data_IF_689790770581
#
_entry.id   IF_689790770581
#
_cell.length_a   1.000
_cell.length_b   1.000
_cell.length_c   1.000
_cell.angle_alpha   90.00
_cell.angle_beta   90.00
_cell.angle_gamma   90.00
#
_symmetry.space_group_name_H-M   'P 1'
#
loop_
_entity.id
_entity.type
_entity.pdbx_description
1 polymer ?
#
# COMPACT_ATOMS: atom_id res chain seq x y z
N UNK A 1 -10.16 0.10 2.64
CA UNK A 1 -9.68 -0.05 1.19
C UNK A 1 -11.14 0.62 0.06
N UNK A 2 -10.74 1.51 -0.67
CA UNK A 2 -11.58 2.04 -1.64
C UNK A 2 -11.57 0.83 -2.68
N UNK A 3 -11.96 1.00 -3.82
CA UNK A 3 -11.93 0.27 -4.90
C UNK A 3 -10.91 0.55 -5.85
N UNK A 4 -10.15 2.20 -5.92
CA UNK A 4 -9.08 2.26 -6.07
C UNK A 4 -7.87 2.25 -5.42
N UNK A 5 -7.71 1.55 -4.28
CA UNK A 5 -6.89 0.97 -3.51
C UNK A 5 -6.49 0.01 -3.44
N UNK A 6 -7.78 -1.18 -3.62
CA UNK A 6 -7.42 -2.61 -4.52
C UNK A 6 -7.03 -2.75 -5.44
N UNK A 7 -7.48 -2.03 -6.62
CA UNK A 7 -6.71 -2.21 -7.87
C UNK A 7 -5.31 -1.61 -7.81
N UNK A 8 -4.82 -0.52 -7.11
CA UNK A 8 -3.45 -0.14 -6.74
C UNK A 8 -2.49 -1.12 -6.05
N UNK A 9 -3.16 -1.89 -5.06
CA UNK A 9 -2.68 -2.70 -4.22
C UNK A 9 -2.11 -3.90 -5.58
N UNK A 10 -3.16 -4.49 -6.04
CA UNK A 10 -2.60 -5.40 -7.36
C UNK A 10 -1.37 -5.04 -8.05
N UNK A 11 -1.64 -3.35 -8.77
CA UNK A 11 -0.65 -3.17 -9.66
C UNK A 11 0.43 -2.77 -9.06
N UNK A 12 1.35 -3.00 -7.69
CA UNK A 12 1.78 -2.57 -6.96
C UNK A 12 2.57 -3.91 -6.90
N UNK A 13 2.42 -5.33 -6.71
CA UNK A 13 2.55 -6.30 -6.33
C UNK A 13 2.43 -7.02 -7.60
N UNK A 14 2.59 -6.21 -9.40
CA UNK A 14 3.17 -6.68 -10.62
C UNK A 14 1.83 -8.06 -10.81
N UNK A 15 0.37 -7.81 -10.06
CA UNK A 15 -0.33 -8.62 -9.84
C UNK A 15 -0.74 -8.86 -11.61
N UNK A 16 -1.22 -10.11 -12.69
CA UNK A 16 -2.06 -10.16 -13.63
C UNK A 16 -3.36 -9.57 -12.97
N UNK A 17 -4.08 -10.13 -11.76
CA UNK A 17 -4.91 -9.73 -11.64
C UNK A 17 -5.34 -7.97 -11.69
N UNK A 18 -4.30 -7.78 -11.63
CA UNK A 18 -4.49 -5.57 -12.19
C UNK A 18 -5.01 -5.43 -13.17
N UNK A 19 -4.81 -6.24 -14.51
CA UNK A 19 -5.37 -6.00 -16.28
C UNK A 19 -6.26 -6.98 -16.53
N UNK A 20 -6.01 -8.20 -15.72
CA UNK A 20 -6.58 -9.23 -16.55
C UNK A 20 -8.35 -9.18 -16.40
N UNK A 21 -9.40 -9.02 -16.90
CA UNK A 21 -10.66 -9.38 -16.93
C UNK A 21 -11.19 -10.75 -16.44
N UNK A 22 -11.84 -10.58 -15.45
CA UNK A 22 -12.53 -12.21 -15.29
C UNK A 22 -13.66 -11.99 -14.67
N UNK A 23 -14.53 -13.46 -15.22
CA UNK A 23 -16.00 -13.00 -14.94
C UNK A 23 -16.63 -13.09 -13.31
N UNK A 24 -17.34 -11.99 -13.21
CA UNK A 24 -17.99 -11.96 -12.06
C UNK A 24 -18.56 -13.26 -11.20
N UNK A 25 -19.79 -13.35 -10.12
CA UNK A 25 -20.21 -14.05 -9.90
C UNK A 25 -21.58 -14.38 -10.63
N UNK A 26 -22.19 -13.27 -11.44
CA UNK A 26 -23.24 -13.40 -12.88
C UNK A 26 -22.44 -13.55 -14.23
N UNK A 27 -21.02 -13.95 -14.10
CA UNK A 27 -20.57 -14.02 -15.63
C UNK A 27 -20.25 -12.68 -16.06
N UNK A 28 -20.31 -11.62 -15.90
CA UNK A 28 -19.80 -10.41 -16.41
C UNK A 28 -18.30 -10.44 -16.25
N UNK A 29 -17.83 -9.55 -17.32
CA UNK A 29 -16.41 -9.67 -17.54
C UNK A 29 -15.72 -7.84 -16.29
N UNK A 30 -15.22 -7.77 -15.33
CA UNK A 30 -14.78 -7.17 -14.56
C UNK A 30 -13.26 -7.50 -14.50
N UNK A 31 -12.71 -6.25 -14.04
CA UNK A 31 -11.43 -6.24 -13.21
C UNK A 31 -11.64 -7.26 -11.60
N UNK A 32 -10.36 -7.76 -11.74
CA UNK A 32 -10.86 -8.24 -10.34
C UNK A 32 -10.64 -7.28 -9.03
N UNK A 33 -10.11 -6.33 -9.07
CA UNK A 33 -10.27 -5.51 -7.48
C UNK A 33 -11.89 -4.71 -7.93
N UNK A 34 -12.57 -4.70 -8.86
CA UNK A 34 -13.60 -4.42 -9.22
C UNK A 34 -14.65 -5.86 -8.25
N UNK A 35 -14.75 -6.87 -8.57
CA UNK A 35 -15.06 -8.29 -8.12
C UNK A 35 -14.91 -8.32 -6.52
N UNK A 36 -13.41 -8.00 -6.52
CA UNK A 36 -13.14 -8.05 -4.70
C UNK A 36 -13.60 -7.11 -3.69
N UNK A 37 -13.57 -5.78 -4.30
CA UNK A 37 -14.54 -4.78 -3.57
C UNK A 37 -15.91 -4.75 -3.28
N UNK A 38 -16.65 -5.21 -4.42
CA UNK A 38 -18.10 -5.49 -4.44
C UNK A 38 -18.70 -6.45 -4.02
N UNK A 39 -18.02 -7.72 -3.65
CA UNK A 39 -17.97 -8.93 -2.75
C UNK A 39 -17.84 -8.70 -1.39
N UNK A 40 -16.52 -7.34 -1.08
CA UNK A 40 -16.41 -7.27 -0.05
C UNK A 40 -17.44 -6.27 0.62
N UNK A 41 -17.88 -5.67 0.01
CA UNK A 41 -19.07 -4.40 0.15
C UNK A 41 -20.33 -5.18 0.54
N UNK A 42 -20.69 -6.21 -0.46
CA UNK A 42 -22.07 -7.06 -0.20
C UNK A 42 -21.87 -7.91 1.01
N UNK A 43 -20.84 -8.35 1.42
CA UNK A 43 -20.93 -8.91 2.27
C UNK A 43 -20.29 -8.58 3.86
N UNK A 44 -20.26 -6.95 3.65
CA UNK A 44 -20.00 -6.23 4.64
C UNK A 44 -18.56 -6.48 5.37
N UNK A 45 -17.50 -7.07 4.71
CA UNK A 45 -16.05 -7.41 5.59
C UNK A 45 -14.90 -6.47 4.89
N UNK A 46 -14.12 -6.32 5.50
CA UNK A 46 -12.61 -5.56 5.00
C UNK A 46 -12.09 -6.51 3.31
N UNK A 47 -12.19 -5.96 2.50
CA UNK A 47 -11.22 -6.05 1.33
C UNK A 47 -9.93 -6.77 1.34
N UNK A 48 -9.27 -6.09 2.65
CA UNK A 48 -7.99 -6.99 3.17
C UNK A 48 -8.18 -8.28 3.38
N UNK A 49 -9.32 -8.76 4.38
CA UNK A 49 -9.46 -10.32 4.21
C UNK A 49 -9.31 -10.74 3.01
N UNK A 50 -10.03 -10.60 1.90
CA UNK A 50 -10.31 -10.93 0.93
C UNK A 50 -8.82 -11.73 -0.36
N UNK A 51 -7.97 -10.38 0.05
CA UNK A 51 -6.65 -10.09 -0.54
C UNK A 51 -5.98 -11.04 -0.10
N UNK A 52 -5.72 -10.98 1.36
CA UNK A 52 -5.12 -12.28 2.17
C UNK A 52 -5.17 -13.48 1.90
N UNK A 53 -6.67 -13.79 1.82
CA UNK A 53 -7.23 -15.14 1.82
C UNK A 53 -6.55 -16.02 0.28
N UNK A 54 -6.74 -14.88 -0.98
CA UNK A 54 -6.41 -15.25 -2.18
C UNK A 54 -4.84 -15.54 -2.34
N UNK A 55 -4.31 -14.97 -1.65
CA UNK A 55 -2.75 -15.04 -1.30
C UNK A 55 -2.20 -16.24 -0.66
N UNK A 56 -3.35 -16.57 0.53
CA UNK A 56 -2.77 -17.80 1.23
C UNK A 56 -3.52 -18.80 0.70
N UNK A 57 -4.18 -18.87 -0.02
CA UNK A 57 -4.89 -20.30 -0.58
C UNK A 57 -4.49 -20.50 -2.33
N UNK A 58 -4.22 -19.45 -3.36
CA UNK A 58 -3.57 -19.39 -4.27
C UNK A 58 -2.29 -19.02 -4.68
N UNK A 59 -1.86 -18.11 -3.63
CA UNK A 59 -1.04 -16.86 -3.86
C UNK A 59 -1.04 -16.18 -5.44
N UNK A 60 -2.26 -15.80 -5.71
CA UNK A 60 -2.83 -15.10 -6.72
C UNK A 60 -2.46 -13.75 -7.18
N UNK A 61 -2.20 -13.22 -5.89
CA UNK A 61 -2.16 -11.30 -5.55
C UNK A 61 -0.48 -11.26 -6.06
N UNK A 62 -0.06 -12.09 -6.14
CA UNK A 62 1.74 -12.20 -6.21
C UNK A 62 2.22 -12.47 -7.98
N UNK A 63 1.24 -13.40 -8.15
CA UNK A 63 1.78 -14.26 -9.17
C UNK A 63 1.25 -13.60 -10.47
N UNK A 64 2.51 -13.96 -11.32
CA UNK A 64 2.79 -13.32 -12.45
C UNK A 64 1.80 -13.72 -13.53
N UNK A 65 1.94 -15.69 -12.88
CA UNK A 65 1.59 -16.49 -14.14
C UNK A 65 0.48 -17.18 -13.88
N UNK A 66 -0.63 -16.85 -13.25
CA UNK A 66 -1.84 -17.59 -12.87
C UNK A 66 -1.92 -19.04 -13.28
N UNK A 67 -2.03 -20.26 -13.02
CA UNK A 67 -2.71 -21.03 -13.81
C UNK A 67 -4.64 -21.01 -13.80
N UNK A 68 -4.80 -21.46 -14.95
CA UNK A 68 -6.38 -21.42 -15.10
C UNK A 68 -7.25 -22.24 -13.74
N UNK A 69 -6.24 -23.48 -13.20
CA UNK A 69 -6.49 -23.91 -12.12
C UNK A 69 -6.92 -22.58 -10.97
N UNK A 70 -5.74 -22.40 -10.76
CA UNK A 70 -5.56 -21.08 -9.50
C UNK A 70 -6.87 -20.29 -9.55
N UNK A 71 -6.86 -19.52 -10.47
CA UNK A 71 -8.31 -18.43 -10.95
C UNK A 71 -9.62 -19.08 -10.58
N UNK A 72 -9.78 -20.65 -11.26
CA UNK A 72 -11.09 -21.24 -11.07
C UNK A 72 -11.52 -21.87 -9.68
N UNK A 73 -10.84 -21.97 -8.54
CA UNK A 73 -10.49 -21.79 -7.13
C UNK A 73 -9.80 -21.04 -6.12
N UNK A 74 -9.61 -19.61 -6.67
CA UNK A 74 -8.77 -18.46 -6.03
C UNK A 74 -8.81 -18.71 -4.48
N UNK A 75 -10.11 -18.55 -4.06
CA UNK A 75 -10.12 -18.61 -2.48
C UNK A 75 -10.35 -20.32 -1.81
N UNK A 76 -10.54 -21.26 -2.32
CA UNK A 76 -10.39 -22.70 -2.15
C UNK A 76 -12.08 -22.85 -1.91
N UNK A 77 -13.01 -21.98 -2.17
CA UNK A 77 -14.27 -21.95 -1.17
C UNK A 77 -14.70 -23.25 -1.97
N UNK A 78 -15.78 -24.08 -1.67
CA UNK A 78 -16.27 -25.06 -2.02
C UNK A 78 -15.19 -26.49 -2.30
N UNK A 79 -13.88 -26.38 -1.68
CA UNK A 79 -12.91 -27.28 -2.05
C UNK A 79 -12.31 -27.93 -0.64
N UNK A 80 -13.20 -28.96 -0.59
CA UNK A 80 -12.65 -29.64 1.05
C UNK A 80 -11.68 -30.28 0.64
N UNK A 81 -10.71 -30.59 2.18
CA UNK A 81 -10.02 -31.49 1.72
C UNK A 81 -10.25 -32.90 1.30
N UNK A 82 -9.52 -33.27 0.48
CA UNK A 82 -9.88 -35.24 -0.40
C UNK A 82 -10.98 -35.69 -0.61
N UNK A 83 -12.11 -34.78 -1.39
CA UNK A 83 -13.49 -34.41 -2.10
C UNK A 83 -13.17 -33.25 -2.71
N UNK A 84 -12.34 -33.17 -3.55
CA UNK A 84 -12.34 -32.04 -4.89
C UNK A 84 -13.28 -30.90 -4.88
N UNK A 85 -13.95 -30.03 -5.29
CA UNK A 85 -14.11 -28.66 -5.67
C UNK A 85 -15.45 -28.78 -6.27
N UNK A 86 -16.47 -27.92 -5.46
CA UNK A 86 -17.45 -28.01 -6.03
C UNK A 86 -17.88 -27.32 -7.69
N UNK A 87 -18.49 -28.01 -8.26
CA UNK A 87 -18.64 -26.95 -10.00
C UNK A 87 -19.18 -25.89 -10.09
N UNK A 88 -20.42 -25.65 -9.16
CA UNK A 88 -21.01 -24.46 -8.50
C UNK A 88 -20.64 -23.35 -8.43
N UNK A 89 -19.14 -23.68 -7.70
CA UNK A 89 -18.78 -22.58 -7.02
C UNK A 89 -17.13 -22.00 -7.78
N UNK A 90 -16.83 -22.82 -9.38
CA UNK A 90 -15.69 -22.35 -9.62
C UNK A 90 -15.30 -21.39 -10.87
N UNK A 91 -14.83 -20.56 -10.85
CA UNK A 91 -14.65 -19.62 -11.57
C UNK A 91 -14.50 -18.16 -10.08
N UNK A 92 -13.15 -17.47 -10.64
CA UNK A 92 -13.13 -16.25 -9.72
C UNK A 92 -14.03 -15.46 -8.92
N UNK A 93 -14.94 -14.74 -9.65
CA UNK A 93 -15.97 -14.03 -8.84
C UNK A 93 -16.61 -15.04 -8.14
N UNK A 94 -17.25 -16.26 -8.65
CA UNK A 94 -18.03 -17.07 -7.43
C UNK A 94 -16.93 -17.48 -6.18
N UNK A 95 -15.55 -17.53 -6.31
CA UNK A 95 -15.02 -18.01 -5.30
C UNK A 95 -14.95 -17.15 -4.60
N UNK A 96 -14.76 -15.30 -4.69
CA UNK A 96 -14.25 -14.53 -4.28
C UNK A 96 -16.10 -14.26 -3.77
N UNK A 97 -17.26 -14.45 -4.24
CA UNK A 97 -18.34 -13.76 -3.48
C UNK A 97 -18.50 -14.97 -2.77
N UNK A 98 -18.12 -16.08 -2.80
CA UNK A 98 -18.64 -17.12 -2.11
C UNK A 98 -18.20 -17.13 -0.75
N UNK A 99 -16.69 -16.64 -1.07
CA UNK A 99 -15.97 -16.98 0.67
C UNK A 99 -16.01 -15.70 1.25
N UNK A 100 -16.51 -14.54 0.18
CA UNK A 100 -16.52 -13.09 1.21
C UNK A 100 -17.98 -13.53 2.06
N UNK A 101 -19.03 -13.75 1.29
CA UNK A 101 -20.91 -14.15 2.47
C UNK A 101 -20.22 -15.48 3.56
N UNK A 102 -19.42 -16.29 2.86
CA UNK A 102 -18.67 -17.28 4.13
C UNK A 102 -18.66 -16.47 5.31
N UNK A 103 -17.77 -15.69 5.26
CA UNK A 103 -16.81 -15.24 6.35
C UNK A 103 -17.81 -14.10 7.00
N UNK A 104 -18.85 -13.54 6.47
CA UNK A 104 -19.76 -12.83 7.02
C UNK A 104 -20.74 -13.56 8.03
N UNK A 105 -21.49 -14.54 6.85
CA UNK A 105 -21.98 -15.70 7.68
C UNK A 105 -21.58 -16.11 9.25
N UNK A 106 -20.40 -16.71 9.30
CA UNK A 106 -19.54 -17.02 10.53
C UNK A 106 -19.63 -15.85 11.65
N UNK A 107 -19.76 -14.37 11.11
CA UNK A 107 -19.90 -12.97 11.97
C UNK A 107 -21.07 -13.32 12.56
N UNK A 108 -22.00 -13.51 11.78
CA UNK A 108 -23.42 -13.46 11.65
C UNK A 108 -23.83 -14.18 12.65
N UNK A 109 -23.10 -15.60 12.68
CA UNK A 109 -23.38 -16.91 13.62
C UNK A 109 -23.22 -16.48 15.23
N UNK A 110 -22.18 -16.24 14.81
CA UNK A 110 -21.44 -15.55 16.74
C UNK A 110 -21.83 -14.68 17.48
N UNK A 111 -22.41 -13.74 16.39
CA UNK A 111 -23.66 -13.08 17.27
C UNK A 111 -24.78 -13.26 17.47
N UNK A 112 -25.47 -14.26 16.63
CA UNK A 112 -26.99 -14.87 17.07
C UNK A 112 -26.96 -16.16 17.93
N UNK A 113 -25.50 -16.73 17.75
CA UNK A 113 -25.83 -17.99 18.44
C UNK A 113 -24.81 -18.45 19.34
N UNK A 114 -23.26 -17.12 19.81
CA UNK A 114 -22.65 -17.50 20.35
C UNK A 114 -21.38 -18.57 19.87
N UNK A 115 -21.32 -19.25 18.25
CA UNK A 115 -20.62 -20.18 17.48
C UNK A 115 -21.02 -20.27 16.50
N UNK A 116 -20.12 -20.16 15.50
CA UNK A 116 -20.23 -20.42 14.04
C UNK A 116 -20.60 -22.05 13.58
N UNK A 117 -21.07 -21.79 12.37
CA UNK A 117 -21.18 -23.56 11.93
C UNK A 117 -20.43 -24.49 12.17
N UNK A 118 -18.94 -24.24 12.27
CA UNK A 118 -18.20 -25.27 12.65
C UNK A 118 -17.57 -25.27 13.98
N UNK A 119 -18.91 -24.50 14.89
CA UNK A 119 -18.84 -24.57 16.44
C UNK A 119 -17.05 -23.68 17.11
N UNK A 120 -16.36 -22.54 16.53
CA UNK A 120 -15.58 -21.90 16.87
C UNK A 120 -16.50 -21.20 17.70
N UNK A 121 -15.90 -20.60 18.87
CA UNK A 121 -16.42 -19.67 19.94
C UNK A 121 -15.25 -18.54 20.21
N UNK A 122 -16.18 -17.04 20.36
CA UNK A 122 -15.17 -16.14 21.34
C UNK A 122 -15.03 -17.05 22.73
N UNK A 123 -13.25 -16.76 23.40
CA UNK A 123 -13.60 -17.51 24.88
C UNK A 123 -13.56 -19.24 24.83
N UNK A 124 -13.61 -19.67 23.83
CA UNK A 124 -13.94 -20.91 23.89
C UNK A 124 -12.79 -21.40 23.33
N UNK A 125 -11.97 -22.77 23.78
CA UNK A 125 -10.78 -23.28 23.41
C UNK A 125 -11.44 -24.72 23.16
N UNK A 126 -10.43 -24.50 21.27
CA UNK A 126 -11.14 -25.86 20.71
C UNK A 126 -9.68 -26.07 20.03
N UNK A 127 -9.70 -27.63 19.96
CA UNK A 127 -8.81 -28.48 18.99
C UNK A 127 -8.99 -27.93 17.29
N UNK A 128 -8.02 -27.79 16.61
CA UNK A 128 -7.77 -27.70 15.29
C UNK A 128 -7.38 -29.34 14.69
N UNK A 129 -7.56 -29.39 13.41
CA UNK A 129 -7.59 -30.36 12.77
C UNK A 129 -6.36 -30.87 13.45
N UNK A 130 -5.51 -30.44 13.09
CA UNK A 130 -3.95 -30.86 13.84
C UNK A 130 -3.53 -31.31 15.16
N UNK A 131 -4.71 -31.11 16.09
CA UNK A 131 -4.16 -31.06 17.71
C UNK A 131 -4.22 -29.80 18.32
N UNK A 132 -3.86 -28.88 17.57
CA UNK A 132 -3.51 -27.51 18.43
C UNK A 132 -4.64 -26.87 18.87
N UNK A 133 -4.31 -26.67 20.09
CA UNK A 133 -5.56 -26.11 21.06
C UNK A 133 -5.27 -24.53 20.62
N UNK A 134 -6.69 -23.97 20.23
CA UNK A 134 -6.82 -22.10 20.06
C UNK A 134 -8.14 -22.10 20.63
N UNK A 135 -7.68 -20.78 21.16
CA UNK A 135 -9.32 -19.75 21.92
C UNK A 135 -9.07 -18.50 21.29
N UNK A 136 -9.84 -18.75 20.64
CA UNK A 136 -10.12 -16.89 19.99
C UNK A 136 -10.56 -16.33 20.90
N UNK A 137 -9.85 -14.98 20.95
CA UNK A 137 -10.06 -13.84 21.45
C UNK A 137 -11.11 -12.77 21.36
N UNK A 138 -11.32 -13.14 19.84
CA UNK A 138 -12.27 -11.96 19.18
C UNK A 138 -13.18 -13.20 17.94
N UNK A 139 -14.20 -11.95 17.30
CA UNK A 139 -15.17 -12.97 16.35
C UNK A 139 -14.11 -13.19 15.32
N UNK A 140 -13.43 -12.82 14.63
CA UNK A 140 -12.52 -12.49 13.28
C UNK A 140 -11.63 -13.73 13.60
N UNK A 141 -10.95 -13.83 14.38
CA UNK A 141 -10.21 -15.46 14.84
C UNK A 141 -10.83 -16.31 14.71
N UNK A 142 -12.62 -16.65 14.95
CA UNK A 142 -13.52 -17.54 15.37
C UNK A 142 -13.78 -17.63 13.77
N UNK A 143 -13.73 -16.55 13.06
CA UNK A 143 -14.29 -16.68 11.78
C UNK A 143 -13.07 -17.66 10.88
N UNK A 144 -11.92 -16.66 10.82
CA UNK A 144 -11.00 -17.39 10.59
C UNK A 144 -10.71 -19.23 10.41
N UNK A 145 -10.66 -19.63 11.82
CA UNK A 145 -10.64 -20.46 12.22
C UNK A 145 -11.98 -21.69 11.78
N UNK A 146 -12.80 -21.25 11.61
CA UNK A 146 -14.27 -21.52 10.61
C UNK A 146 -14.02 -21.84 9.45
N UNK A 147 -13.67 -20.92 8.47
CA UNK A 147 -12.89 -20.82 7.25
C UNK A 147 -11.69 -22.07 6.99
N UNK A 148 -10.86 -21.94 8.12
CA UNK A 148 -9.55 -23.17 7.81
C UNK A 148 -9.39 -23.50 9.16
N UNK A 149 -10.08 -24.55 9.68
CA UNK A 149 -9.26 -25.15 10.67
C UNK A 149 -8.25 -25.90 11.24
N UNK A 150 -7.12 -25.08 10.37
CA UNK A 150 -5.36 -25.61 10.63
C UNK A 150 -4.58 -24.37 11.22
N UNK A 151 -4.13 -24.06 12.31
CA UNK A 151 -3.31 -23.07 12.36
C UNK A 151 -1.84 -23.22 12.11
N UNK A 152 -1.70 -23.74 11.08
CA UNK A 152 -0.14 -24.15 10.40
C UNK A 152 1.14 -23.99 11.60
N UNK A 153 1.74 -24.61 11.21
CA UNK A 153 3.36 -25.11 11.58
C UNK A 153 3.85 -24.25 12.49
N UNK A 154 5.02 -24.41 13.68
CA UNK A 154 5.64 -23.90 14.09
C UNK A 154 7.28 -23.41 13.22
N UNK A 155 7.62 -22.11 13.32
CA UNK A 155 9.01 -21.53 12.78
C UNK A 155 9.54 -21.59 13.94
N UNK A 156 10.76 -21.63 14.45
CA UNK A 156 12.14 -21.61 13.56
C UNK A 156 12.54 -23.20 13.33
N UNK A 157 13.13 -23.60 12.22
CA UNK A 157 14.20 -24.64 12.22
C UNK A 157 13.07 -25.88 11.49
N UNK A 158 12.46 -25.67 10.47
CA UNK A 158 11.82 -27.43 10.16
C UNK A 158 11.01 -27.10 9.40
N UNK A 159 9.91 -26.25 9.24
CA UNK A 159 8.65 -26.30 8.35
C UNK A 159 7.55 -27.39 8.92
N UNK A 160 6.10 -26.86 8.39
CA UNK A 160 5.55 -26.17 7.09
C UNK A 160 4.19 -25.47 7.66
N UNK A 161 4.88 -24.45 7.06
CA UNK A 161 3.75 -22.79 7.48
C UNK A 161 2.76 -23.14 6.21
N UNK A 162 1.27 -23.12 7.09
CA UNK A 162 0.35 -23.34 6.10
C UNK A 162 -1.11 -22.21 7.01
N UNK A 163 -2.05 -22.90 6.44
CA UNK A 163 -3.35 -22.09 7.50
C UNK A 163 -3.35 -20.73 8.21
N UNK A 164 -3.81 -20.47 8.99
CA UNK A 164 -3.41 -19.50 9.90
C UNK A 164 -2.71 -18.67 10.50
N UNK A 165 -1.55 -19.45 10.29
CA UNK A 165 -0.30 -19.01 10.68
C UNK A 165 0.41 -17.95 8.98
N UNK A 166 -0.16 -18.44 7.82
CA UNK A 166 0.00 -17.88 6.95
C UNK A 166 -0.90 -16.46 6.44
N UNK A 167 -1.81 -16.73 7.12
CA UNK A 167 -3.33 -15.65 7.45
C UNK A 167 -2.27 -14.74 7.58
N UNK A 168 -1.50 -14.89 9.19
CA UNK A 168 -1.40 -13.62 9.93
C UNK A 168 -0.45 -13.17 9.23
N UNK A 169 0.86 -14.48 8.82
CA UNK A 169 2.51 -13.59 8.17
C UNK A 169 1.84 -12.99 7.14
N UNK A 170 0.81 -13.22 6.18
CA UNK A 170 0.54 -12.37 5.03
C UNK A 170 0.17 -10.92 5.38
N UNK A 171 -0.91 -10.69 6.49
CA UNK A 171 -1.82 -10.19 6.53
C UNK A 171 -0.62 -8.94 7.71
N UNK A 172 -0.04 -9.74 8.38
CA UNK A 172 1.63 -8.44 9.28
C UNK A 172 2.10 -7.74 8.12
N UNK A 173 2.51 -8.60 6.83
CA UNK A 173 3.54 -8.32 5.88
C UNK A 173 2.92 -7.04 4.80
N UNK A 174 1.42 -7.14 4.74
CA UNK A 174 0.76 -6.27 3.85
C UNK A 174 -0.19 -4.89 4.86
N UNK A 175 -0.41 -5.22 5.98
CA UNK A 175 -1.19 -4.32 6.48
C UNK A 175 -0.95 -4.27 7.65
N UNK A 176 -0.14 -5.06 8.56
CA UNK A 176 0.53 -4.50 9.38
C UNK A 176 1.37 -3.33 9.61
N UNK A 177 1.23 -3.03 10.87
CA UNK A 177 1.74 -1.22 10.97
C UNK A 177 2.92 -1.50 11.12
N UNK A 178 3.61 -2.17 12.02
CA UNK A 178 4.65 -2.37 12.58
C UNK A 178 4.58 -1.53 13.83
N UNK A 179 5.84 -1.34 14.95
CA UNK A 179 5.87 -0.37 15.74
C UNK A 179 5.97 1.30 15.07
N UNK A 180 5.68 1.34 14.26
CA UNK A 180 5.99 2.75 13.30
C UNK A 180 5.78 3.09 11.77
N UNK A 181 4.74 3.77 12.15
CA UNK A 181 4.16 4.07 10.32
C UNK A 181 5.08 4.35 9.01
N UNK A 182 4.67 4.01 8.32
CA UNK A 182 5.07 3.90 7.11
C UNK A 182 5.60 5.12 6.47
N UNK A 183 6.16 5.88 5.67
CA UNK A 183 7.14 7.02 5.49
C UNK A 183 7.93 8.10 6.65
N UNK A 184 7.65 6.91 8.25
CA UNK A 184 8.44 7.45 8.41
C UNK A 184 9.94 6.94 8.67
N UNK A 185 11.21 8.02 8.79
CA UNK A 185 12.68 7.60 8.68
C UNK A 185 13.13 7.45 9.81
N UNK A 186 14.14 6.26 10.34
CA UNK A 186 14.69 5.36 11.30
C UNK A 186 16.01 6.00 11.09
N UNK A 187 16.58 6.34 12.32
CA UNK A 187 17.80 6.72 12.49
C UNK A 187 18.69 5.62 13.82
N UNK A 188 19.50 4.72 13.00
CA UNK A 188 19.76 3.77 13.64
C UNK A 188 21.04 4.09 14.38
N UNK A 189 21.59 2.88 15.94
CA UNK A 189 22.90 4.15 16.37
C UNK A 189 24.06 3.63 15.55
N UNK A 190 24.34 2.95 13.99
CA UNK A 190 25.45 2.98 13.38
C UNK A 190 25.26 4.17 12.44
N UNK A 191 24.41 5.40 12.75
CA UNK A 191 24.20 6.42 11.78
C UNK A 191 23.52 5.97 10.51
N UNK A 192 22.85 4.56 10.52
CA UNK A 192 22.04 4.44 9.18
C UNK A 192 20.83 5.60 9.10
N UNK A 193 20.15 5.67 7.84
CA UNK A 193 18.87 6.08 7.86
C UNK A 193 18.06 4.92 7.00
N UNK A 194 17.47 5.02 7.45
CA UNK A 194 16.51 3.92 7.08
C UNK A 194 14.34 4.36 6.72
N UNK A 195 14.23 4.07 5.34
CA UNK A 195 12.41 4.31 5.24
C UNK A 195 11.74 3.11 5.43
N UNK A 196 10.75 3.87 6.53
CA UNK A 196 9.38 2.55 6.34
C UNK A 196 8.94 2.41 5.39
N UNK A 197 8.30 1.37 4.63
CA UNK A 197 7.70 1.71 3.56
C UNK A 197 7.05 -0.02 3.52
N UNK A 198 5.84 -0.56 3.42
CA UNK A 198 4.99 -1.44 3.31
C UNK A 198 5.22 -2.61 4.68
N UNK A 199 5.70 -1.92 5.90
CA UNK A 199 6.32 -2.90 7.16
C UNK A 199 7.41 -3.15 6.71
N UNK A 200 8.04 -2.59 5.92
CA UNK A 200 9.77 -3.30 5.43
C UNK A 200 10.43 -1.75 5.90
N UNK A 201 12.05 -2.22 6.10
CA UNK A 201 12.66 -1.19 6.80
C UNK A 201 13.74 -1.26 5.34
N UNK A 202 14.04 -0.08 4.73
CA UNK A 202 14.91 0.48 3.02
C UNK A 202 16.00 1.23 3.36
N UNK A 203 17.32 0.59 3.33
CA UNK A 203 18.61 1.46 4.00
C UNK A 203 18.21 2.53 2.63
N UNK A 204 19.03 3.41 3.14
CA UNK A 204 19.46 4.90 2.47
C UNK A 204 21.37 4.14 2.24
N UNK A 205 21.39 4.42 0.74
CA UNK A 205 22.63 4.00 0.28
C UNK A 205 24.09 5.18 0.24
N UNK A 206 23.30 6.28 -0.31
CA UNK A 206 23.57 7.68 -0.68
C UNK A 206 22.63 9.01 0.40
N UNK A 207 23.72 9.32 0.50
CA UNK A 207 23.72 10.63 1.07
C UNK A 207 22.65 11.49 0.24
N UNK A 208 22.59 12.14 -1.17
CA UNK A 208 21.39 12.49 -1.96
C UNK A 208 20.58 11.75 -1.74
N UNK A 209 20.42 10.66 -1.88
CA UNK A 209 19.19 10.03 -1.44
C UNK A 209 18.04 9.77 -0.82
N UNK A 210 19.01 9.91 0.43
CA UNK A 210 18.26 10.59 2.22
C UNK A 210 18.17 12.00 2.05
N UNK A 211 18.71 12.93 1.44
CA UNK A 211 18.43 14.53 1.42
C UNK A 211 17.29 14.76 0.81
N UNK A 212 17.39 14.31 -0.56
CA UNK A 212 16.45 14.80 -1.58
C UNK A 212 15.06 14.12 -1.17
N UNK A 213 14.12 12.93 -0.19
CA UNK A 213 13.57 12.45 0.27
C UNK A 213 12.86 12.06 1.55
N UNK A 214 13.66 12.97 2.42
CA UNK A 214 13.37 13.33 3.80
C UNK A 214 12.03 14.63 3.55
N UNK A 215 12.19 15.16 2.98
CA UNK A 215 11.12 15.55 2.84
C UNK A 215 10.75 16.32 4.50
N UNK A 216 9.16 16.31 4.81
CA UNK A 216 8.40 16.85 5.65
C UNK A 216 8.56 15.45 6.68
N UNK A 217 9.07 14.36 6.25
CA UNK A 217 9.04 12.91 7.20
C UNK A 217 9.57 13.30 8.47
N UNK A 218 9.32 12.51 9.82
CA UNK A 218 9.69 12.76 11.05
C UNK A 218 11.12 11.90 10.89
N UNK A 219 12.23 12.34 11.50
CA UNK A 219 13.68 11.23 11.87
C UNK A 219 13.48 11.01 13.11
N UNK A 220 13.22 10.01 13.62
CA UNK A 220 13.00 8.93 14.49
C UNK A 220 14.33 8.11 14.71
N UNK A 221 14.97 8.41 16.28
CA UNK A 221 16.36 7.50 16.81
C UNK A 221 15.56 6.55 17.76
N UNK A 222 15.93 5.47 16.89
CA UNK A 222 15.36 4.21 17.07
C UNK A 222 17.19 2.94 17.56
N UNK A 223 17.05 2.18 18.25
CA UNK A 223 17.65 0.99 19.14
C UNK A 223 17.86 -0.10 17.84
N UNK A 224 19.25 -0.70 17.85
CA UNK A 224 19.53 -1.83 16.97
C UNK A 224 18.02 -2.54 16.60
N UNK A 225 17.56 -3.49 18.11
CA UNK A 225 16.60 -3.90 18.16
C UNK A 225 15.18 -4.28 17.52
N UNK A 226 14.75 -2.39 17.80
CA UNK A 226 13.65 -1.97 17.05
C UNK A 226 14.32 -1.88 15.96
N UNK A 227 14.61 -2.04 14.82
CA UNK A 227 15.14 -2.06 13.55
C UNK A 227 14.98 -3.33 12.91
N UNK A 228 15.48 -3.84 13.96
CA UNK A 228 15.47 -5.51 13.36
C UNK A 228 14.00 -6.49 13.64
N UNK A 229 13.16 -5.34 14.36
CA UNK A 229 12.11 -6.22 13.71
C UNK A 229 11.01 -5.78 12.56
N UNK A 230 11.74 -5.38 11.50
CA UNK A 230 11.26 -4.65 10.24
C UNK A 230 12.37 -5.65 9.37
N UNK A 231 11.60 -6.30 8.95
CA UNK A 231 12.14 -7.17 7.32
C UNK A 231 13.03 -5.89 6.30
N UNK A 232 14.11 -6.37 6.21
CA UNK A 232 15.13 -5.12 5.21
C UNK A 232 14.60 -5.29 3.77
N UNK A 233 14.27 -4.65 3.00
CA UNK A 233 14.01 -4.28 1.75
C UNK A 233 14.43 -4.00 0.58
N UNK A 234 15.06 -3.66 -0.46
CA UNK A 234 15.64 -3.15 -1.28
C UNK A 234 16.42 -2.03 -0.95
N UNK A 235 18.10 -1.91 -0.77
CA UNK A 235 18.16 -0.22 -0.63
C UNK A 235 17.63 1.13 -1.32
N UNK A 236 17.74 2.33 -0.92
CA UNK A 236 17.35 3.93 -1.81
C UNK A 236 18.55 3.97 -1.96
N UNK A 237 19.01 4.14 -3.16
CA UNK A 237 20.34 4.45 -3.77
C UNK A 237 20.66 5.61 -4.42
N UNK A 238 19.55 5.63 -5.12
CA UNK A 238 19.61 7.03 -6.07
C UNK A 238 18.64 8.16 -5.95
N UNK A 239 18.66 9.05 -6.22
CA UNK A 239 17.83 10.49 -5.70
C UNK A 239 16.63 10.78 -6.78
N UNK A 240 15.43 11.22 -5.83
CA UNK A 240 14.58 11.58 -6.77
C UNK A 240 15.04 12.49 -8.01
N UNK A 241 14.76 12.08 -9.27
CA UNK A 241 14.69 12.26 -10.81
C UNK A 241 16.16 12.45 -11.10
N UNK A 242 17.08 11.18 -10.69
CA UNK A 242 18.20 10.95 -10.84
C UNK A 242 18.09 9.97 -12.36
N UNK A 243 18.86 10.24 -13.26
CA UNK A 243 19.25 9.67 -14.08
C UNK A 243 20.16 8.01 -13.95
N UNK A 244 19.68 6.88 -14.12
CA UNK A 244 20.32 5.85 -13.68
C UNK A 244 20.80 5.09 -15.24
N UNK A 245 21.74 4.66 -16.14
CA UNK A 245 21.64 3.82 -17.13
C UNK A 245 22.42 2.34 -16.21
N UNK A 246 21.43 1.26 -17.02
CA UNK A 246 21.58 -0.16 -16.09
C UNK A 246 23.13 -0.57 -17.11
N UNK A 247 23.13 -2.05 -16.91
CA UNK A 247 24.44 -2.86 -17.84
C UNK A 247 24.00 -2.98 -19.00
N UNK A 248 22.46 -3.13 -19.80
CA UNK A 248 22.30 -3.22 -21.06
C UNK A 248 22.32 -1.77 -21.88
N UNK A 249 22.61 -0.43 -21.25
CA UNK A 249 22.87 0.62 -21.98
C UNK A 249 21.01 1.12 -21.72
N UNK A 250 20.59 0.51 -20.83
CA UNK A 250 19.17 1.55 -20.58
C UNK A 250 18.80 2.73 -19.85
N UNK A 251 18.22 3.51 -20.40
CA UNK A 251 18.11 4.82 -19.40
C UNK A 251 17.35 4.88 -18.81
N UNK A 252 17.16 5.24 -17.15
CA UNK A 252 15.76 5.16 -16.12
C UNK A 252 15.64 6.36 -16.06
N UNK A 253 14.80 7.05 -15.66
CA UNK A 253 14.25 8.42 -14.68
C UNK A 253 14.18 7.56 -13.27
N UNK A 254 14.22 8.06 -12.30
CA UNK A 254 13.86 7.86 -10.75
C UNK A 254 12.57 8.76 -10.14
N UNK A 255 11.76 8.75 -10.56
CA UNK A 255 9.84 9.50 -9.68
C UNK A 255 9.73 8.76 -8.87
N UNK A 256 9.98 9.36 -7.66
CA UNK A 256 9.34 9.16 -5.90
C UNK A 256 10.41 7.66 -6.30
N UNK A 257 9.40 6.17 -5.48
CA UNK A 257 10.00 5.03 -5.95
C UNK A 257 9.74 4.56 -7.40
N UNK A 258 9.40 5.14 -8.07
CA UNK A 258 9.68 4.48 -9.92
C UNK A 258 10.41 5.08 -10.19
N UNK A 259 11.12 3.71 -11.90
CA UNK A 259 11.86 3.45 -12.32
C UNK A 259 10.98 4.07 -14.13
N UNK A 260 11.48 5.18 -14.57
CA UNK A 260 10.68 5.41 -15.88
C UNK A 260 11.78 4.87 -16.72
N UNK A 261 11.41 4.14 -17.81
CA UNK A 261 12.06 4.30 -19.10
C UNK A 261 12.26 5.32 -19.70
N UNK A 262 13.29 5.38 -20.27
CA UNK A 262 13.51 7.36 -21.04
C UNK A 262 13.34 6.01 -22.36
N UNK A 263 12.29 6.69 -23.40
CA UNK A 263 11.88 5.59 -24.77
C UNK A 263 12.51 5.85 -25.54
N UNK A 264 13.80 6.89 -25.96
CA UNK A 264 14.58 7.39 -27.11
C UNK A 264 15.40 8.18 -26.39
N UNK A 265 16.72 8.26 -27.19
CA UNK A 265 18.03 9.16 -27.53
C UNK A 265 17.19 10.48 -27.60
N UNK A 266 16.27 10.76 -28.45
CA UNK A 266 15.41 12.11 -28.63
C UNK A 266 15.32 12.77 -27.17
N UNK A 267 14.23 11.75 -26.43
CA UNK A 267 13.35 12.02 -25.20
C UNK A 267 14.51 12.37 -24.39
N UNK A 268 15.49 11.93 -23.95
CA UNK A 268 16.86 11.80 -23.67
C UNK A 268 17.62 13.73 -23.21
N UNK A 269 17.55 13.89 -24.87
CA UNK A 269 17.95 15.10 -25.25
C UNK A 269 16.95 16.34 -25.00
N UNK A 270 15.56 15.84 -24.72
CA UNK A 270 14.87 17.16 -24.43
C UNK A 270 14.50 17.04 -23.24
N UNK A 271 14.34 16.21 -22.31
CA UNK A 271 14.80 16.26 -21.34
C UNK A 271 15.56 17.29 -20.48
N UNK A 272 17.05 17.84 -21.41
CA UNK A 272 18.15 18.69 -20.73
C UNK A 272 19.10 18.01 -19.94
N UNK A 273 18.49 17.18 -20.09
CA UNK A 273 19.79 16.13 -18.64
C UNK A 273 21.31 15.98 -19.29
N UNK A 274 22.29 16.46 -18.71
CA UNK A 274 24.10 16.40 -18.78
C UNK A 274 24.42 15.53 -19.20
N UNK A 275 25.35 14.96 -19.82
CA UNK A 275 25.78 13.40 -19.58
C UNK A 275 26.71 12.82 -18.71
N UNK A 276 27.30 14.17 -17.94
CA UNK A 276 27.75 13.54 -16.51
C UNK A 276 26.46 13.44 -15.31
N UNK A 277 25.28 14.04 -15.68
CA UNK A 277 24.34 13.50 -14.23
C UNK A 277 23.69 12.40 -14.67
N UNK A 278 24.59 11.42 -15.61
CA UNK A 278 23.97 9.89 -15.96
C UNK A 278 24.83 8.59 -15.06
N UNK A 279 24.13 8.33 -13.96
CA UNK A 279 24.90 7.90 -12.73
C UNK A 279 24.74 6.24 -13.53
N UNK A 280 25.62 5.19 -12.99
CA UNK A 280 25.48 3.87 -13.11
C UNK A 280 24.91 2.79 -12.03
N UNK A 281 23.67 2.40 -12.48
CA UNK A 281 23.16 1.38 -12.02
C UNK A 281 22.67 -0.53 -12.11
N UNK A 282 22.70 -1.28 -11.49
CA UNK A 282 22.54 -2.40 -11.47
C UNK A 282 20.99 -2.91 -11.58
N UNK A 283 20.99 -4.22 -12.01
CA UNK A 283 19.56 -4.69 -12.21
C UNK A 283 18.92 -4.82 -10.79
N UNK A 284 20.03 -5.38 -9.98
CA UNK A 284 19.41 -5.29 -8.30
C UNK A 284 19.48 -3.83 -7.83
N UNK A 285 20.18 -2.55 -8.18
CA UNK A 285 19.82 -1.21 -7.84
C UNK A 285 17.95 -1.30 -8.56
N UNK A 286 18.14 -1.05 -9.74
CA UNK A 286 16.77 -0.62 -10.15
C UNK A 286 15.69 -1.68 -10.28
N UNK A 287 15.95 -2.67 -9.60
CA UNK A 287 14.65 -3.50 -8.83
C UNK A 287 13.88 -3.05 -7.74
N UNK A 288 14.61 -2.55 -6.81
CA UNK A 288 14.12 -1.45 -5.35
C UNK A 288 13.39 -0.46 -6.04
N UNK A 289 12.96 0.03 -7.29
CA UNK A 289 12.14 0.82 -8.13
C UNK A 289 11.01 0.26 -8.66
N UNK A 290 9.84 0.31 -8.27
CA UNK A 290 8.90 -0.15 -9.32
C UNK A 290 8.73 0.41 -10.77
N UNK A 291 8.31 -0.66 -11.29
CA UNK A 291 8.36 0.11 -13.14
C UNK A 291 6.79 1.08 -13.27
N UNK A 292 7.65 2.31 -13.73
CA UNK A 292 6.51 2.99 -14.55
C UNK A 292 6.73 3.66 -16.00
N UNK A 293 5.32 3.99 -16.06
CA UNK A 293 5.24 4.19 -17.70
C UNK A 293 6.41 5.20 -17.79
N UNK A 294 6.81 4.64 -19.29
CA UNK A 294 7.94 5.25 -20.12
C UNK A 294 8.34 6.65 -20.93
N UNK A 295 8.77 7.19 -20.59
CA UNK A 295 9.02 8.31 -20.81
C UNK A 295 9.28 8.94 -22.23
N UNK A 296 7.88 9.55 -22.77
CA UNK A 296 8.21 9.82 -24.01
C UNK A 296 8.14 10.89 -24.20
N UNK A 297 8.36 11.89 -25.82
CA UNK A 297 8.39 13.11 -26.17
C UNK A 297 6.91 13.64 -25.55
N UNK A 298 5.69 12.80 -25.63
CA UNK A 298 4.45 13.28 -25.16
C UNK A 298 4.46 13.76 -23.76
N UNK A 299 5.00 13.27 -22.70
CA UNK A 299 5.12 12.68 -21.70
C UNK A 299 5.63 14.08 -20.70
N UNK A 300 6.05 15.09 -21.24
CA UNK A 300 6.07 16.34 -21.13
C UNK A 300 7.52 16.68 -19.72
N UNK A 301 7.38 17.62 -19.10
CA UNK A 301 7.94 17.51 -17.89
C UNK A 301 8.30 16.64 -16.80
N UNK A 302 9.12 15.55 -16.62
CA UNK A 302 8.60 14.99 -15.65
C UNK A 302 8.82 15.21 -13.93
N UNK A 303 8.84 16.31 -13.89
CA UNK A 303 8.79 16.84 -13.04
C UNK A 303 7.47 17.52 -12.32
N UNK A 304 6.86 18.34 -13.68
CA UNK A 304 5.53 18.75 -13.69
C UNK A 304 5.81 20.47 -13.57
N UNK A 305 4.91 20.99 -13.54
CA UNK A 305 4.56 22.14 -14.12
C UNK A 305 3.36 22.71 -12.94
N UNK A 306 3.88 23.89 -12.11
CA UNK A 306 2.96 23.94 -10.90
C UNK A 306 2.36 25.62 -11.82
N UNK A 307 1.13 25.47 -11.71
CA UNK A 307 -0.10 26.38 -12.39
C UNK A 307 -1.24 26.91 -11.34
N UNK A 308 -1.31 28.19 -11.50
CA UNK A 308 -2.43 28.31 -11.17
C UNK A 308 -3.21 28.70 -12.34
N UNK A 309 -4.64 29.04 -12.29
CA UNK A 309 -5.81 28.90 -13.21
C UNK A 309 -6.14 30.40 -12.51
N UNK A 310 -6.20 31.62 -13.60
CA UNK A 310 -6.70 32.67 -13.78
C UNK A 310 -7.70 32.90 -13.12
N UNK A 311 -8.95 33.03 -13.58
CA UNK A 311 -10.09 32.89 -13.43
C UNK A 311 -11.00 32.17 -12.19
N UNK A 312 -10.32 31.25 -11.88
CA UNK A 312 -10.59 30.29 -10.42
C UNK A 312 -9.27 30.74 -9.26
N UNK A 313 -8.34 30.65 -9.80
CA UNK A 313 -7.32 30.73 -9.01
C UNK A 313 -7.18 29.92 -8.19
N UNK A 314 -7.62 28.56 -8.80
CA UNK A 314 -6.95 27.26 -8.60
C UNK A 314 -5.49 27.20 -8.97
N UNK A 315 -5.05 25.80 -8.01
CA UNK A 315 -3.33 25.66 -8.45
C UNK A 315 -3.67 24.13 -8.47
N UNK A 316 -2.66 24.04 -9.41
CA UNK A 316 -2.88 22.79 -10.35
C UNK A 316 -1.27 22.06 -10.27
N UNK A 317 -0.92 20.67 -10.19
CA UNK A 317 0.45 20.00 -10.11
C UNK A 317 0.11 19.39 -11.59
N UNK A 318 0.84 19.92 -12.90
CA UNK A 318 0.42 19.30 -13.94
C UNK A 318 1.78 18.44 -14.84
N UNK A 319 1.43 17.23 -14.49
CA UNK A 319 2.15 16.26 -15.20
C UNK A 319 1.80 15.24 -16.77
N UNK A 320 2.58 15.84 -17.48
CA UNK A 320 2.54 15.04 -18.83
C UNK A 320 0.95 15.72 -19.26
N UNK A 321 -0.44 15.11 -19.97
CA UNK A 321 -1.22 15.62 -19.96
C UNK A 321 -2.29 15.86 -19.06
N UNK A 322 -2.29 15.63 -17.50
CA UNK A 322 -2.85 15.59 -16.67
C UNK A 322 -2.74 16.64 -15.03
N UNK A 323 -3.83 17.29 -15.11
CA UNK A 323 -3.37 18.23 -13.90
C UNK A 323 -4.42 17.64 -12.58
N UNK A 324 -3.23 17.93 -11.83
CA UNK A 324 -3.98 17.36 -10.67
C UNK A 324 -3.96 18.86 -9.34
N UNK A 325 -5.22 18.54 -8.63
CA UNK A 325 -5.55 19.82 -8.07
C UNK A 325 -4.68 19.58 -6.74
N UNK A 326 -4.11 20.70 -6.31
CA UNK A 326 -3.50 21.10 -5.16
C UNK A 326 -4.40 22.01 -4.39
N UNK A 327 -5.27 21.27 -3.45
CA UNK A 327 -6.36 21.79 -2.57
C UNK A 327 -6.01 22.32 -1.29
N UNK A 328 -4.62 22.47 -1.33
CA UNK A 328 -3.88 22.95 0.05
C UNK A 328 -2.80 23.50 -0.32
N UNK A 329 -2.89 25.24 0.70
CA UNK A 329 -1.89 25.98 0.47
C UNK A 329 -0.53 25.74 1.11
N UNK A 330 -0.64 24.56 2.50
CA UNK A 330 0.77 24.56 3.32
C UNK A 330 1.44 23.43 2.53
N UNK A 331 0.49 22.55 1.84
CA UNK A 331 1.06 21.22 1.27
C UNK A 331 1.72 21.89 -0.63
N UNK A 332 1.27 22.87 -1.06
CA UNK A 332 1.31 23.64 -1.87
C UNK A 332 2.79 23.78 -1.34
N UNK A 333 3.14 24.78 -0.32
CA UNK A 333 4.48 24.93 0.35
C UNK A 333 6.17 24.44 0.25
N UNK A 334 4.89 23.03 1.29
CA UNK A 334 5.99 22.11 0.98
C UNK A 334 6.45 21.58 0.07
N UNK A 335 5.56 20.82 -1.06
CA UNK A 335 5.88 19.84 -1.98
C UNK A 335 6.99 20.82 -3.12
N UNK A 336 5.76 21.98 -3.17
CA UNK A 336 6.71 22.74 -4.23
C UNK A 336 7.57 23.95 -3.99
N UNK A 337 8.45 24.30 -3.17
CA UNK A 337 9.09 25.47 -2.43
C UNK A 337 9.81 25.74 -3.64
N UNK A 338 10.60 24.75 -4.16
CA UNK A 338 11.42 25.06 -5.31
C UNK A 338 11.06 25.05 -7.15
N UNK A 339 9.45 25.24 -7.31
CA UNK A 339 8.90 25.15 -8.16
C UNK A 339 8.05 26.45 -8.75
N UNK A 340 8.64 27.32 -9.79
CA UNK A 340 7.65 28.38 -9.51
C UNK A 340 6.20 28.01 -10.61
N UNK A 341 5.52 28.85 -10.05
CA UNK A 341 3.84 28.92 -9.73
C UNK A 341 3.63 29.89 -11.07
N UNK A 342 3.40 29.42 -12.19
CA UNK A 342 3.07 29.92 -13.40
C UNK A 342 1.55 30.29 -13.72
N UNK A 343 1.05 31.42 -14.32
CA UNK A 343 -0.37 31.41 -14.60
C UNK A 343 -0.32 31.28 -16.14
N UNK A 344 -1.89 30.29 -15.80
CA UNK A 344 -2.77 29.98 -17.07
C UNK A 344 -4.02 30.29 -17.46
N UNK A 345 -4.90 30.63 -18.19
CA UNK A 345 -5.90 30.95 -18.60
C UNK A 345 -6.62 29.60 -18.25
N UNK A 346 -7.96 29.11 -18.48
CA UNK A 346 -8.75 28.16 -18.05
C UNK A 346 -9.07 27.51 -19.62
N UNK A 347 -9.14 28.81 -20.98
CA UNK A 347 -8.95 27.83 -22.35
C UNK A 347 -7.63 27.47 -22.21
N UNK A 348 -6.55 27.46 -21.74
CA UNK A 348 -5.34 26.45 -22.14
C UNK A 348 -4.63 25.32 -21.18
N UNK A 349 -6.31 25.66 -20.32
CA UNK A 349 -6.09 24.16 -19.20
C UNK A 349 -6.97 23.14 -19.56
N UNK A 350 -8.21 23.75 -20.29
CA UNK A 350 -9.05 22.82 -20.90
C UNK A 350 -8.92 21.33 -21.70
N UNK A 351 -7.61 21.30 -22.46
CA UNK A 351 -6.85 20.50 -22.96
C UNK A 351 -6.25 19.09 -22.04
N UNK A 352 -5.88 19.75 -21.03
CA UNK A 352 -5.52 18.60 -19.98
C UNK A 352 -7.04 17.64 -18.96
N UNK A 353 -6.31 16.76 -19.02
CA UNK A 353 -7.35 15.50 -18.11
C UNK A 353 -7.08 16.16 -16.52
N UNK A 354 -8.61 15.92 -16.11
CA UNK A 354 -8.78 15.96 -14.74
C UNK A 354 -8.01 14.96 -13.97
N UNK A 355 -6.98 14.74 -13.19
CA UNK A 355 -6.61 13.89 -11.70
C UNK A 355 -7.20 14.02 -11.00
N UNK A 356 -6.71 13.20 -9.77
CA UNK A 356 -7.72 13.20 -8.45
C UNK A 356 -6.86 14.24 -7.77
N UNK A 357 -7.23 14.92 -6.51
CA UNK A 357 -6.47 16.01 -5.72
C UNK A 357 -5.08 15.42 -5.52
N UNK A 358 -4.31 16.12 -5.44
CA UNK A 358 -2.70 15.52 -4.60
C UNK A 358 -3.23 14.87 -2.91
N UNK A 359 -2.79 14.11 -2.82
CA UNK A 359 -2.51 13.36 -1.46
C UNK A 359 -1.38 14.40 -1.07
N UNK A 360 -1.77 13.84 0.88
CA UNK A 360 -0.52 14.13 1.40
C UNK A 360 0.21 13.02 1.86
N UNK A 361 2.08 13.30 1.37
CA UNK A 361 2.61 11.97 1.19
C UNK A 361 2.65 11.65 2.78
N UNK A 362 2.93 10.08 2.58
CA UNK A 362 3.19 8.92 4.02
C UNK A 362 4.43 9.32 4.29
N UNK A 363 4.35 9.63 6.17
CA UNK A 363 5.06 9.87 6.98
C UNK A 363 5.43 11.22 7.23
N UNK A 364 4.08 12.16 6.72
CA UNK A 364 3.72 13.73 7.08
C UNK A 364 3.02 13.94 8.43
N UNK A 365 3.51 14.90 9.70
CA UNK A 365 2.53 14.77 10.44
C UNK A 365 1.73 16.15 10.26
N UNK A 366 0.05 15.60 10.62
CA UNK A 366 -0.81 16.47 10.13
C UNK A 366 -1.72 16.74 10.89
N UNK A 367 -2.66 17.96 10.95
CA UNK A 367 -3.76 18.75 11.83
C UNK A 367 -4.41 19.07 11.03
N UNK A 368 -5.62 19.64 11.48
CA UNK A 368 -6.66 20.14 10.22
C UNK A 368 -7.95 20.85 11.48
N UNK A 369 -7.94 22.48 10.97
CA UNK A 369 -9.43 23.04 12.00
C UNK A 369 -10.49 21.67 12.38
N UNK A 370 -10.88 21.16 12.18
CA UNK A 370 -11.90 20.23 12.37
C UNK A 370 -11.67 18.90 13.02
N UNK A 371 -10.48 18.66 13.08
CA UNK A 371 -9.54 17.68 13.77
C UNK A 371 -8.76 18.17 15.25
N UNK A 372 -8.39 19.17 15.34
CA UNK A 372 -7.94 19.73 16.72
C UNK A 372 -8.47 19.29 17.86
N UNK A 373 -7.46 18.84 18.40
CA UNK A 373 -6.85 18.91 18.87
C UNK A 373 -5.34 17.70 18.37
N UNK A 374 -6.62 16.84 17.68
CA UNK A 374 -6.08 15.53 17.33
C UNK A 374 -4.85 15.69 16.18
N UNK A 375 -3.83 15.27 16.45
CA UNK A 375 -2.99 15.02 15.25
C UNK A 375 -2.78 13.46 14.47
N UNK A 376 -2.45 13.39 13.34
CA UNK A 376 -2.96 12.13 12.57
C UNK A 376 -1.05 12.28 11.73
N UNK A 377 -0.80 10.95 11.43
CA UNK A 377 0.52 10.61 10.08
C UNK A 377 -0.43 9.62 9.16
N UNK A 378 0.29 10.58 7.93
CA UNK A 378 0.05 9.89 6.74
C UNK A 378 0.55 8.87 6.56
N UNK A 379 0.07 7.61 6.80
CA UNK A 379 0.73 6.35 6.74
C UNK A 379 -0.59 5.51 5.71
N UNK A 380 0.43 4.98 4.41
CA UNK A 380 -0.12 4.01 3.14
C UNK A 380 -1.55 4.28 2.82
N UNK A 381 -1.55 5.75 2.78
CA UNK A 381 -2.11 6.80 2.12
C UNK A 381 -3.64 7.10 3.42
N UNK A 382 -3.85 6.44 4.48
CA UNK A 382 -4.57 6.16 5.28
C UNK A 382 -4.23 7.23 6.48
N UNK A 383 -5.34 8.39 6.97
CA UNK A 383 -5.28 9.00 8.18
C UNK A 383 -5.03 8.64 9.62
N UNK A 384 -3.91 8.02 10.35
CA UNK A 384 -3.62 7.31 11.59
C UNK A 384 -3.87 8.68 12.82
N UNK A 385 -4.65 8.22 13.46
CA UNK A 385 -4.96 9.43 14.52
C UNK A 385 -3.88 8.46 15.82
N UNK A 386 -2.78 9.85 16.44
CA UNK A 386 -2.35 9.41 17.94
C UNK A 386 -2.97 9.15 18.84
N UNK A 387 -3.21 8.02 19.02
CA UNK A 387 -4.32 7.49 20.46
C UNK A 387 -4.33 9.07 21.78
N UNK A 388 -3.17 9.67 21.81
CA UNK A 388 -2.86 10.75 22.76
C UNK A 388 -1.44 11.67 22.36
N UNK A 389 -2.12 13.04 22.61
CA UNK A 389 -0.45 14.02 22.71
C UNK A 389 0.98 13.58 23.53
N UNK A 390 0.84 12.07 24.16
CA UNK A 390 1.21 11.48 24.84
C UNK A 390 2.13 10.33 23.86
N UNK A 391 1.50 9.93 23.40
CA UNK A 391 1.66 8.54 22.00
C UNK A 391 2.25 9.41 20.89
N UNK A 392 2.09 10.95 20.46
CA UNK A 392 3.03 11.33 19.92
C UNK A 392 4.84 11.54 20.28
N UNK A 393 4.45 11.68 21.53
CA UNK A 393 5.75 12.42 22.05
C UNK A 393 6.45 10.78 22.37
N UNK A 394 6.27 9.67 23.18
CA UNK A 394 6.18 8.18 23.23
C UNK A 394 6.87 7.70 22.31
N UNK A 395 6.67 8.04 21.45
CA UNK A 395 7.06 7.61 19.73
C UNK A 395 8.04 8.64 19.32
N UNK A 396 8.71 9.45 19.96
CA UNK A 396 9.80 10.38 19.32
C UNK A 396 9.30 11.63 18.16
N UNK A 397 8.34 11.63 18.01
CA UNK A 397 7.95 12.66 17.14
C UNK A 397 7.67 13.85 17.63
N UNK A 398 7.69 15.17 16.69
CA UNK A 398 8.04 16.31 17.34
C UNK A 398 7.09 17.21 17.13
N UNK A 399 6.41 17.60 18.06
CA UNK A 399 5.25 18.63 17.31
C UNK A 399 5.47 19.34 16.36
N UNK A 400 7.49 20.00 16.41
CA UNK A 400 7.44 21.18 15.45
C UNK A 400 7.28 20.56 13.78
N UNK A 401 7.43 19.54 13.81
CA UNK A 401 6.78 18.72 12.39
C UNK A 401 5.29 18.40 12.05
N UNK A 402 4.47 18.81 13.40
CA UNK A 402 3.09 18.83 12.94
C UNK A 402 3.00 19.44 11.97
N UNK A 403 2.33 19.70 10.24
CA UNK A 403 1.58 20.45 9.55
C UNK A 403 0.12 20.77 9.88
N UNK A 404 -0.51 22.19 9.63
CA UNK A 404 -1.61 22.36 9.80
C UNK A 404 -2.48 22.64 8.21
N UNK A 405 -3.24 21.32 7.82
CA UNK A 405 -3.68 21.40 6.84
C UNK A 405 -5.07 21.74 6.72
N UNK A 406 -5.63 22.22 5.54
CA UNK A 406 -7.26 21.79 5.26
C UNK A 406 -7.67 20.58 5.94
N UNK A 407 -9.39 20.99 6.18
CA UNK A 407 -9.84 19.61 6.47
C UNK A 407 -9.95 18.84 5.19
N UNK A 408 -9.79 19.88 3.75
CA UNK A 408 -10.28 19.06 2.46
C UNK A 408 -8.81 18.16 1.91
N UNK A 409 -7.83 18.51 2.49
CA UNK A 409 -6.58 17.56 2.15
C UNK A 409 -6.42 16.44 2.70
N UNK A 410 -7.37 17.09 4.20
CA UNK A 410 -6.92 15.61 5.08
C UNK A 410 -8.33 14.70 4.79
N UNK A 411 -9.43 14.89 4.04
CA UNK A 411 -10.66 14.14 3.96
C UNK A 411 -10.20 13.17 2.58
N UNK A 412 -9.00 13.55 2.43
CA UNK A 412 -8.49 12.95 1.00
C UNK A 412 -7.84 11.72 1.31
N UNK A 413 -8.04 11.53 2.38
CA UNK A 413 -7.12 9.96 2.97
C UNK A 413 -8.59 9.36 4.00
N UNK A 414 -8.62 8.13 3.74
CA UNK A 414 -9.23 7.74 4.99
C UNK A 414 -9.02 7.09 6.66
N UNK A 415 -10.33 7.13 7.23
CA UNK A 415 -9.31 6.98 8.51
C UNK A 415 -8.87 6.05 8.82
N UNK A 416 -7.73 5.63 9.45
CA UNK A 416 -7.09 4.58 9.57
C UNK A 416 -7.42 4.33 11.19
N UNK A 417 -6.41 3.00 11.12
CA UNK A 417 -6.00 2.21 12.73
C UNK A 417 -5.46 3.29 13.64
N UNK A 418 -5.89 3.59 14.92
CA UNK A 418 -5.17 4.63 15.77
C UNK A 418 -3.45 4.24 15.89
N UNK A 419 -2.96 5.18 15.86
CA UNK A 419 -1.33 4.63 16.51
C UNK A 419 -1.51 4.31 18.22
N UNK A 420 -0.86 3.03 18.37
CA UNK A 420 -1.12 2.55 19.95
C UNK A 420 0.41 2.53 19.90
N UNK A 421 0.60 2.77 21.42
CA UNK A 421 2.52 2.70 21.64
C UNK A 421 2.41 1.25 22.61
N UNK A 422 1.42 0.21 22.32
CA UNK A 422 1.69 -1.47 22.47
C UNK A 422 1.97 -1.85 21.69
N UNK A 423 1.60 -1.57 20.69
CA UNK A 423 1.59 -2.19 19.01
C UNK A 423 3.32 -1.89 18.68
N UNK A 424 3.89 -0.91 19.80
CA UNK A 424 5.44 -0.61 19.37
C UNK A 424 6.13 -1.11 20.40
N UNK A 425 7.27 -2.04 20.23
CA UNK A 425 8.56 -2.91 20.64
C UNK A 425 8.65 -2.31 22.33
#
# INVERSE_FOLDING_TARGET
>A
MTLADVQRFLQERNSTLASTYLPDSTGALKLPAEILWFAAQEATISPKVLLTTLQKEQRLVTDQKPTARQIEVAMGYGCPDGTGCTDRFRGFGKQVRGAALQFRGYLDDLVQRGETIARWAVGRTKTTGEGVAVTPQNAATAALYSYTPWSGGRGTNGGRVGGNTSFVRIWREWFGTGAWPDGTILHGPDGTYWRLEGGKRRRFTAASAYVARIGPAAIIPVTQEEIETYTEAAPIRFAPYAIVEDPTGIRWLIVGDARRKIASREVYRRLGFHPEEVESGTAEDLAAYRIGDPLTIAAGNPRGDLIRERETKRVFHVVGSTKYPVVDAELQRILFADTPLTVRTTKQLRALNVGPPLRVPDGMLVTSPKHLPQVFIISRGERRPFGSPRTLELLGYAWTSVHHLSNAALDLHPLGAPIDPAETP
#
